data_IF_367881771410
#
_entry.id   IF_367881771410
#
_cell.length_a   1.000
_cell.length_b   1.000
_cell.length_c   1.000
_cell.angle_alpha   90.00
_cell.angle_beta   90.00
_cell.angle_gamma   90.00
#
_symmetry.space_group_name_H-M   'P 1'
#
loop_
_entity.id
_entity.type
_entity.pdbx_description
1 polymer ?
#
# COMPACT_ATOMS: atom_id res chain seq x y z
N UNK A 1 37.79 18.75 9.44
CA UNK A 1 37.53 19.09 7.94
C UNK A 1 38.41 19.80 7.96
N UNK A 2 39.25 19.66 6.74
CA UNK A 2 40.18 20.38 6.50
C UNK A 2 40.27 21.25 5.61
N UNK A 3 41.12 22.37 5.32
CA UNK A 3 40.82 23.39 4.37
C UNK A 3 40.23 23.15 2.87
N UNK A 4 41.10 21.95 2.38
CA UNK A 4 41.15 20.92 1.34
C UNK A 4 39.87 20.75 0.79
N UNK A 5 38.85 20.46 1.43
CA UNK A 5 37.61 19.98 1.44
C UNK A 5 36.43 20.81 0.79
N UNK A 6 36.92 22.71 1.23
CA UNK A 6 36.22 23.33 0.97
C UNK A 6 36.34 23.65 -0.55
N UNK A 7 37.77 23.64 -1.25
CA UNK A 7 38.33 24.25 -2.32
C UNK A 7 37.62 23.10 -3.66
N UNK A 8 37.57 21.97 -3.30
CA UNK A 8 36.71 21.14 -4.36
C UNK A 8 35.30 21.06 -4.01
N UNK A 9 34.85 21.40 -2.74
CA UNK A 9 33.64 21.90 -3.01
C UNK A 9 33.04 23.00 -3.79
N UNK A 10 33.72 23.90 -3.51
CA UNK A 10 33.28 24.79 -4.59
C UNK A 10 33.38 24.99 -6.07
N UNK A 11 34.15 23.61 -6.53
CA UNK A 11 33.99 23.29 -8.38
C UNK A 11 32.54 22.59 -8.60
N UNK A 12 31.97 21.64 -7.02
CA UNK A 12 30.56 21.50 -7.38
C UNK A 12 29.47 22.38 -7.51
N UNK A 13 29.77 23.40 -7.11
CA UNK A 13 28.93 24.81 -6.59
C UNK A 13 28.53 25.44 -7.30
N UNK A 14 30.27 25.73 -8.05
CA UNK A 14 29.95 26.30 -9.43
C UNK A 14 29.34 25.71 -11.02
N UNK A 15 29.60 24.16 -10.92
CA UNK A 15 29.26 23.64 -11.86
C UNK A 15 27.87 23.60 -11.96
N UNK A 16 26.68 23.56 -11.02
CA UNK A 16 25.55 23.91 -10.74
C UNK A 16 25.22 24.64 -10.66
N UNK A 17 25.83 26.05 -10.42
CA UNK A 17 24.99 27.37 -10.89
C UNK A 17 25.12 27.65 -12.21
N UNK A 18 26.42 27.14 -12.87
CA UNK A 18 26.19 27.59 -14.59
C UNK A 18 25.49 26.62 -15.24
N UNK A 19 25.58 25.29 -14.65
CA UNK A 19 24.47 24.40 -15.06
C UNK A 19 23.00 24.91 -14.89
N UNK A 20 22.27 25.14 -13.98
CA UNK A 20 21.26 26.43 -13.60
C UNK A 20 21.29 27.55 -14.75
N UNK A 21 22.67 28.23 -14.74
CA UNK A 21 22.21 29.34 -15.73
C UNK A 21 22.25 29.49 -17.43
N UNK A 22 22.26 27.85 -17.53
CA UNK A 22 22.66 27.53 -18.87
C UNK A 22 23.69 27.59 -19.79
N UNK A 23 24.87 27.45 -19.05
CA UNK A 23 26.16 27.67 -19.44
C UNK A 23 26.98 26.87 -19.28
N UNK A 24 26.33 25.30 -20.89
CA UNK A 24 26.61 24.28 -20.66
C UNK A 24 28.70 24.13 -20.39
N UNK A 25 29.16 24.68 -21.39
CA UNK A 25 30.78 24.51 -20.84
C UNK A 25 30.82 24.66 -19.69
N UNK A 26 30.87 25.75 -19.38
CA UNK A 26 31.35 25.81 -17.80
C UNK A 26 30.98 24.52 -16.88
N UNK A 27 29.93 24.62 -16.80
CA UNK A 27 28.47 23.34 -16.15
C UNK A 27 29.67 22.29 -16.44
N UNK A 28 29.82 21.80 -17.65
CA UNK A 28 30.11 20.52 -18.08
C UNK A 28 32.21 20.34 -17.56
N UNK A 29 32.72 21.51 -17.50
CA UNK A 29 33.83 21.87 -17.20
C UNK A 29 34.44 21.59 -15.59
N UNK A 30 33.74 22.20 -14.94
CA UNK A 30 33.55 22.13 -13.29
C UNK A 30 32.94 21.24 -12.70
N UNK A 31 32.23 20.27 -13.70
CA UNK A 31 31.70 19.19 -12.62
C UNK A 31 32.39 18.14 -13.26
N UNK A 32 32.94 17.85 -14.31
CA UNK A 32 33.59 16.71 -14.75
C UNK A 32 34.74 16.68 -13.92
N UNK A 33 35.93 18.01 -13.59
CA UNK A 33 36.85 18.26 -12.94
C UNK A 33 36.37 17.62 -11.42
N UNK A 34 35.51 18.28 -11.09
CA UNK A 34 34.88 17.93 -9.55
C UNK A 34 34.88 16.24 -9.47
N UNK A 35 34.19 15.36 -10.40
CA UNK A 35 34.23 14.08 -10.48
C UNK A 35 35.93 13.26 -10.74
N UNK A 36 36.55 13.99 -10.79
CA UNK A 36 37.98 13.84 -11.45
C UNK A 36 38.92 13.72 -10.23
N UNK A 37 37.90 14.46 -8.80
CA UNK A 37 38.48 14.46 -7.30
C UNK A 37 38.36 13.27 -6.68
N UNK A 38 37.52 12.03 -7.14
CA UNK A 38 37.07 11.00 -6.53
C UNK A 38 36.14 11.78 -5.20
N UNK A 39 35.00 12.25 -4.99
CA UNK A 39 34.29 12.93 -4.65
C UNK A 39 33.30 11.87 -3.75
N UNK A 40 32.59 12.24 -2.36
CA UNK A 40 31.69 11.50 -2.08
C UNK A 40 30.54 10.63 -2.71
N UNK A 41 29.88 9.71 -2.71
CA UNK A 41 28.67 9.40 -3.62
C UNK A 41 27.57 10.07 -3.46
N UNK A 42 27.37 11.00 -2.41
CA UNK A 42 26.23 11.82 -2.60
C UNK A 42 26.56 12.89 -3.49
N UNK A 43 27.82 13.69 -3.20
CA UNK A 43 28.32 14.67 -4.32
C UNK A 43 28.40 14.71 -5.71
N UNK A 44 29.16 13.16 -6.19
CA UNK A 44 29.05 12.57 -7.03
C UNK A 44 27.43 12.66 -7.84
N UNK A 45 26.76 11.81 -7.14
CA UNK A 45 25.53 11.66 -7.85
C UNK A 45 24.98 13.27 -8.04
N UNK A 46 25.24 13.86 -7.39
CA UNK A 46 24.83 15.47 -7.68
C UNK A 46 25.58 16.37 -8.51
N UNK A 47 26.68 15.73 -8.87
CA UNK A 47 27.44 16.49 -9.99
C UNK A 47 27.01 15.28 -11.47
N UNK A 48 27.20 14.10 -11.70
CA UNK A 48 26.75 13.34 -12.82
C UNK A 48 25.05 14.00 -12.83
N UNK A 49 24.25 13.67 -12.22
CA UNK A 49 22.90 14.68 -12.51
C UNK A 49 22.75 16.28 -13.28
N UNK A 50 23.65 16.61 -13.06
CA UNK A 50 23.53 18.04 -13.40
C UNK A 50 24.40 17.96 -14.85
N UNK A 51 25.35 17.17 -14.56
CA UNK A 51 26.00 16.83 -15.96
C UNK A 51 25.24 16.29 -16.98
N UNK A 52 23.93 15.33 -16.41
CA UNK A 52 22.90 14.43 -17.14
C UNK A 52 22.08 15.60 -18.22
N UNK A 53 21.47 16.70 -17.07
CA UNK A 53 20.89 17.78 -17.41
C UNK A 53 21.08 18.97 -18.87
N UNK A 54 22.51 18.59 -18.74
CA UNK A 54 23.39 19.77 -19.79
C UNK A 54 23.72 19.04 -21.14
N UNK A 55 23.39 17.98 -20.94
CA UNK A 55 24.15 16.83 -22.09
C UNK A 55 22.84 16.30 -23.09
N UNK A 56 23.17 16.70 -24.09
CA UNK A 56 21.89 16.42 -25.90
C UNK A 56 21.94 15.31 -25.92
N UNK A 57 23.05 14.63 -25.80
CA UNK A 57 23.01 13.40 -26.92
C UNK A 57 22.14 12.00 -25.66
N UNK A 58 21.63 11.50 -25.87
CA UNK A 58 20.44 10.21 -24.81
C UNK A 58 21.49 9.35 -24.86
N UNK A 59 22.37 9.23 -25.47
CA UNK A 59 22.62 7.85 -25.01
C UNK A 59 23.65 8.26 -23.81
N UNK A 60 24.69 9.22 -24.11
CA UNK A 60 25.54 9.84 -23.11
C UNK A 60 25.37 9.94 -21.53
N UNK A 61 23.89 10.84 -21.89
CA UNK A 61 22.81 10.93 -20.48
C UNK A 61 22.42 9.83 -19.62
N UNK A 62 21.87 8.72 -20.73
CA UNK A 62 21.65 7.49 -20.07
C UNK A 62 22.73 7.03 -19.34
N UNK A 63 23.65 7.22 -19.85
CA UNK A 63 25.03 6.29 -18.83
C UNK A 63 25.36 6.79 -17.69
N UNK A 64 25.32 8.49 -17.63
CA UNK A 64 25.17 9.29 -16.67
C UNK A 64 24.00 9.20 -15.30
N UNK A 65 23.02 8.34 -15.97
CA UNK A 65 21.95 8.40 -15.09
C UNK A 65 22.08 6.96 -14.67
N UNK A 66 22.45 5.90 -15.50
CA UNK A 66 22.73 4.47 -15.02
C UNK A 66 23.79 4.63 -13.84
N UNK A 67 24.99 5.50 -14.26
CA UNK A 67 25.80 5.49 -13.40
C UNK A 67 25.60 5.81 -11.99
N UNK A 68 24.76 7.31 -11.71
CA UNK A 68 23.59 7.38 -10.68
C UNK A 68 23.09 6.30 -10.27
N UNK A 69 22.37 5.26 -10.72
CA UNK A 69 22.16 4.10 -10.39
C UNK A 69 22.55 3.09 -9.47
N UNK A 70 23.96 3.17 -10.18
CA UNK A 70 24.98 1.91 -10.01
C UNK A 70 25.58 2.94 -8.47
N UNK A 71 25.74 3.65 -8.11
CA UNK A 71 26.09 4.56 -6.96
C UNK A 71 25.02 4.27 -5.95
N UNK A 72 23.70 4.93 -6.59
CA UNK A 72 22.91 5.06 -5.37
C UNK A 72 21.49 4.37 -6.16
N UNK A 73 21.37 2.96 -6.23
CA UNK A 73 20.01 2.22 -6.85
C UNK A 73 18.34 3.39 -6.58
N UNK A 74 18.25 3.96 -5.61
CA UNK A 74 17.19 4.86 -4.65
C UNK A 74 17.12 6.24 -5.21
N UNK A 75 18.07 6.53 -6.00
CA UNK A 75 18.09 8.04 -6.51
C UNK A 75 16.93 8.34 -7.71
N UNK A 76 15.88 8.92 -6.98
CA UNK A 76 14.22 9.45 -7.33
C UNK A 76 14.59 10.34 -9.03
N UNK A 77 15.78 11.22 -8.68
CA UNK A 77 16.20 11.69 -9.87
C UNK A 77 16.27 11.29 -11.00
N UNK A 78 17.56 10.29 -10.69
CA UNK A 78 17.87 9.14 -12.10
C UNK A 78 16.83 8.43 -12.38
N UNK A 79 16.19 8.09 -11.77
CA UNK A 79 15.01 7.10 -12.03
C UNK A 79 13.87 7.53 -13.07
N UNK A 80 13.25 8.75 -12.46
CA UNK A 80 12.68 9.70 -13.25
C UNK A 80 13.20 9.91 -14.46
N UNK A 81 14.73 10.29 -14.59
CA UNK A 81 14.75 11.12 -16.22
C UNK A 81 15.06 10.09 -16.87
N UNK A 82 15.40 8.39 -16.15
CA UNK A 82 15.31 7.42 -17.24
C UNK A 82 13.92 6.71 -17.70
N UNK A 83 13.16 7.09 -16.73
CA UNK A 83 11.58 6.87 -17.44
C UNK A 83 10.95 7.68 -18.25
N UNK A 84 11.72 8.92 -17.84
CA UNK A 84 11.41 9.95 -19.71
C UNK A 84 12.30 9.48 -20.68
N UNK A 85 13.41 9.43 -20.49
CA UNK A 85 14.18 8.74 -21.78
C UNK A 85 13.62 7.31 -22.14
N UNK A 86 12.95 6.32 -21.50
CA UNK A 86 12.30 4.98 -21.91
C UNK A 86 11.15 5.50 -22.38
N UNK A 87 10.62 6.65 -22.74
CA UNK A 87 9.10 6.57 -22.98
C UNK A 87 8.25 6.04 -22.07
N UNK A 88 8.55 5.63 -20.63
CA UNK A 88 7.51 5.31 -19.70
C UNK A 88 6.88 6.35 -18.97
N UNK A 89 7.16 7.38 -19.06
CA UNK A 89 6.91 8.93 -18.47
C UNK A 89 6.85 9.93 -19.35
N UNK A 90 6.11 10.18 -20.13
CA UNK A 90 5.70 11.59 -21.18
C UNK A 90 5.64 12.42 -20.33
N UNK A 91 6.53 13.62 -21.01
CA UNK A 91 7.01 14.94 -20.75
C UNK A 91 5.29 15.75 -20.34
N UNK A 92 4.62 15.00 -21.32
CA UNK A 92 3.03 16.09 -21.27
C UNK A 92 2.61 15.73 -19.93
N UNK A 93 2.62 14.31 -19.48
CA UNK A 93 1.50 13.65 -18.40
C UNK A 93 2.48 14.21 -16.92
N UNK A 94 3.66 14.93 -16.95
CA UNK A 94 4.11 14.89 -16.02
C UNK A 94 3.27 16.11 -14.97
N UNK A 95 2.65 15.81 -13.91
CA UNK A 95 1.59 16.90 -13.30
C UNK A 95 2.92 17.84 -12.65
N UNK A 96 2.47 19.30 -13.71
CA UNK A 96 2.61 20.55 -13.12
C UNK A 96 1.87 20.90 -12.15
N UNK A 97 2.22 21.04 -10.52
CA UNK A 97 1.75 21.08 -9.00
C UNK A 97 1.42 22.75 -8.97
N UNK A 98 1.37 23.66 -10.05
CA UNK A 98 1.06 24.82 -10.04
C UNK A 98 -0.25 25.17 -11.18
N UNK A 99 -0.27 23.70 -12.42
CA UNK A 99 -1.17 23.42 -13.28
C UNK A 99 -1.59 22.39 -13.21
N UNK A 100 -2.73 21.55 -12.32
CA UNK A 100 -3.40 20.88 -12.41
C UNK A 100 -4.69 20.84 -13.71
N UNK A 101 -3.89 18.95 -14.37
CA UNK A 101 -5.21 19.36 -15.38
C UNK A 101 -6.59 18.40 -14.97
N UNK A 102 -7.82 19.05 -15.91
CA UNK A 102 -8.95 18.88 -15.52
C UNK A 102 -9.18 17.14 -16.14
N UNK A 103 -9.25 16.15 -14.97
CA UNK A 103 -9.65 14.98 -15.12
C UNK A 103 -10.55 14.91 -16.74
N UNK A 104 -10.32 13.97 -17.59
CA UNK A 104 -11.34 13.68 -18.43
C UNK A 104 -11.71 12.19 -18.06
N UNK A 105 -12.74 11.64 -18.27
CA UNK A 105 -13.59 10.75 -18.05
C UNK A 105 -13.42 9.78 -19.22
N UNK A 106 -12.41 9.10 -19.31
CA UNK A 106 -12.20 7.53 -20.00
C UNK A 106 -13.83 7.22 -20.20
N UNK A 107 -14.33 6.43 -21.89
CA UNK A 107 -15.80 6.16 -21.93
C UNK A 107 -14.84 4.66 -21.10
N UNK A 108 -15.77 3.95 -20.69
CA UNK A 108 -15.76 2.21 -20.75
C UNK A 108 -16.07 1.83 -21.69
N UNK A 109 -15.22 0.64 -22.32
CA UNK A 109 -15.43 -0.49 -23.11
C UNK A 109 -16.60 -1.35 -21.70
N UNK A 110 -17.79 -1.31 -22.26
CA UNK A 110 -18.69 -2.02 -21.80
C UNK A 110 -18.48 -3.98 -21.75
N UNK A 111 -17.55 -4.39 -20.73
CA UNK A 111 -16.92 -5.81 -20.58
C UNK A 111 -18.08 -6.20 -20.74
N UNK A 112 -18.23 -7.41 -21.46
CA UNK A 112 -19.72 -8.47 -21.57
C UNK A 112 -19.89 -8.90 -20.35
N UNK A 113 -21.13 -9.18 -19.71
CA UNK A 113 -21.16 -9.55 -17.97
C UNK A 113 -21.50 -10.78 -18.58
N UNK A 114 -20.78 -11.66 -17.76
CA UNK A 114 -20.76 -13.35 -18.61
C UNK A 114 -21.55 -13.92 -17.42
N UNK A 115 -22.54 -14.65 -18.02
CA UNK A 115 -23.46 -15.29 -17.60
C UNK A 115 -23.09 -16.68 -17.42
N UNK A 116 -22.90 -17.07 -15.93
CA UNK A 116 -22.78 -18.34 -15.20
C UNK A 116 -23.49 -19.16 -15.25
N UNK A 117 -24.11 -20.13 -15.81
CA UNK A 117 -25.30 -20.94 -16.05
C UNK A 117 -25.06 -22.54 -15.91
N UNK A 118 -25.35 -23.01 -14.58
CA UNK A 118 -24.57 -24.33 -14.19
C UNK A 118 -25.01 -25.88 -15.37
N UNK A 119 -24.37 -26.01 -15.72
CA UNK A 119 -24.12 -27.00 -17.22
C UNK A 119 -25.59 -28.01 -16.89
N UNK A 120 -25.12 -28.99 -15.46
CA UNK A 120 -26.04 -29.59 -15.23
C UNK A 120 -27.92 -29.60 -15.20
N UNK A 121 -27.99 -27.96 -14.35
CA UNK A 121 -29.31 -27.83 -13.85
C UNK A 121 -29.91 -26.79 -14.42
N UNK A 122 -29.49 -25.91 -15.12
CA UNK A 122 -29.56 -24.69 -15.81
C UNK A 122 -29.73 -23.43 -14.47
N UNK A 123 -29.02 -23.75 -12.65
CA UNK A 123 -29.72 -22.57 -12.03
C UNK A 123 -28.09 -21.75 -11.96
N UNK A 124 -28.27 -21.06 -11.37
CA UNK A 124 -27.06 -19.91 -11.37
C UNK A 124 -25.56 -20.49 -10.75
N UNK A 125 -24.71 -20.38 -11.25
CA UNK A 125 -23.44 -20.07 -10.38
C UNK A 125 -23.36 -19.19 -9.65
N UNK A 126 -22.15 -19.66 -8.48
CA UNK A 126 -21.24 -18.44 -8.13
C UNK A 126 -20.02 -18.93 -7.82
N UNK A 127 -18.92 -18.11 -7.93
CA UNK A 127 -17.93 -18.70 -7.13
C UNK A 127 -18.02 -19.30 -6.06
N UNK A 128 -16.79 -20.27 -6.07
CA UNK A 128 -16.34 -20.71 -4.22
C UNK A 128 -15.29 -19.50 -4.15
N UNK A 129 -15.50 -19.70 -2.39
CA UNK A 129 -14.51 -18.13 -1.92
C UNK A 129 -13.15 -18.20 -2.65
N UNK A 130 -12.63 -19.13 -2.59
CA UNK A 130 -11.27 -19.85 -3.56
C UNK A 130 -11.56 -18.88 -5.19
N UNK A 131 -12.35 -18.31 -5.55
CA UNK A 131 -12.58 -17.81 -7.39
C UNK A 131 -12.04 -18.63 -7.71
N UNK A 132 -11.45 -19.93 -7.49
CA UNK A 132 -10.87 -21.18 -8.62
C UNK A 132 -12.15 -22.20 -9.32
N UNK A 133 -12.83 -22.21 -8.95
CA UNK A 133 -14.65 -22.89 -9.44
C UNK A 133 -16.08 -22.39 -8.88
N UNK A 134 -16.66 -22.41 -10.28
CA UNK A 134 -18.22 -21.93 -9.64
C UNK A 134 -18.52 -22.93 -8.67
N UNK A 135 -20.04 -23.25 -7.86
CA UNK A 135 -20.92 -23.93 -7.22
C UNK A 135 -22.50 -23.65 -7.75
N UNK A 136 -23.13 -24.80 -8.44
CA UNK A 136 -24.26 -23.66 -8.33
C UNK A 136 -25.02 -23.68 -7.08
N UNK A 137 -25.68 -22.46 -6.59
CA UNK A 137 -26.71 -22.33 -5.98
C UNK A 137 -27.59 -23.38 -5.05
N UNK A 138 -28.18 -23.95 -6.57
CA UNK A 138 -29.09 -25.14 -6.87
C UNK A 138 -29.19 -26.29 -6.85
N UNK A 139 -27.97 -26.77 -7.30
CA UNK A 139 -27.80 -28.39 -7.72
C UNK A 139 -26.48 -28.71 -6.85
N UNK A 140 -25.41 -27.30 -6.10
CA UNK A 140 -24.47 -27.93 -5.54
C UNK A 140 -22.80 -28.60 -6.53
N UNK A 141 -23.56 -28.23 -7.94
CA UNK A 141 -22.38 -29.25 -8.88
C UNK A 141 -21.23 -27.94 -8.92
N UNK A 142 -19.92 -28.39 -8.63
CA UNK A 142 -18.46 -27.62 -9.08
C UNK A 142 -18.20 -27.83 -10.57
N UNK A 143 -17.92 -26.48 -10.76
CA UNK A 143 -16.89 -26.90 -12.17
C UNK A 143 -15.95 -25.73 -11.94
N UNK A 144 -14.83 -26.46 -12.35
CA UNK A 144 -13.54 -25.16 -12.17
C UNK A 144 -13.66 -24.15 -13.73
N UNK A 145 -12.75 -23.25 -13.04
CA UNK A 145 -12.67 -21.86 -13.85
C UNK A 145 -11.50 -21.28 -14.01
N UNK A 146 -11.13 -21.29 -14.67
CA UNK A 146 -9.50 -20.57 -14.70
C UNK A 146 -9.63 -19.35 -15.09
N UNK A 147 -9.41 -18.55 -13.53
CA UNK A 147 -9.98 -17.23 -13.91
C UNK A 147 -8.41 -16.67 -14.49
N UNK A 148 -8.61 -15.62 -15.07
CA UNK A 148 -7.63 -15.07 -15.83
C UNK A 148 -5.90 -15.68 -15.64
N UNK A 149 -5.00 -15.88 -16.10
CA UNK A 149 -3.32 -16.38 -15.82
C UNK A 149 -2.76 -14.78 -16.35
N UNK A 150 -2.91 -13.92 -15.41
CA UNK A 150 -2.27 -12.80 -15.60
C UNK A 150 -0.97 -12.13 -14.41
N UNK A 151 0.29 -12.04 -14.60
CA UNK A 151 1.16 -11.58 -13.80
C UNK A 151 0.77 -10.72 -13.21
N UNK A 152 0.86 -10.43 -11.65
CA UNK A 152 0.41 -9.37 -11.25
C UNK A 152 1.85 -8.45 -11.03
N UNK A 153 1.52 -7.52 -11.33
CA UNK A 153 3.02 -6.41 -11.83
C UNK A 153 2.89 -5.35 -10.86
N UNK A 154 4.00 -5.15 -9.83
CA UNK A 154 3.84 -3.97 -9.38
C UNK A 154 3.90 -2.70 -9.89
N UNK A 155 3.45 -1.71 -9.55
CA UNK A 155 3.53 0.07 -10.45
C UNK A 155 5.11 0.59 -9.81
N UNK A 156 5.50 1.16 -10.86
CA UNK A 156 6.62 2.56 -10.07
C UNK A 156 5.94 3.62 -9.59
N UNK A 157 6.23 3.60 -8.35
CA UNK A 157 5.77 4.93 -7.74
C UNK A 157 6.04 6.25 -7.83
N UNK A 158 7.54 6.07 -8.79
CA UNK A 158 7.84 7.49 -9.19
C UNK A 158 7.34 8.30 -10.20
N UNK A 159 6.83 6.97 -11.35
CA UNK A 159 6.26 7.20 -12.50
C UNK A 159 4.94 7.56 -12.09
N UNK A 160 3.89 6.57 -11.08
CA UNK A 160 3.03 7.32 -10.95
C UNK A 160 2.40 8.45 -10.24
N UNK A 161 3.52 9.04 -9.63
CA UNK A 161 3.24 10.26 -8.47
C UNK A 161 3.71 11.17 -9.57
N UNK A 162 4.65 11.28 -10.13
CA UNK A 162 5.44 12.23 -11.48
C UNK A 162 3.98 12.53 -12.64
N UNK A 163 2.48 11.29 -12.15
CA UNK A 163 1.79 11.64 -13.63
C UNK A 163 0.18 11.98 -13.06
N UNK A 164 -0.68 12.30 -13.66
CA UNK A 164 -1.97 12.03 -13.15
C UNK A 164 -2.44 10.93 -13.45
N UNK A 165 -1.49 9.48 -13.92
CA UNK A 165 -1.99 7.90 -13.67
C UNK A 165 -1.39 7.34 -12.27
N UNK A 166 -0.61 8.23 -11.25
CA UNK A 166 -0.88 8.50 -9.53
C UNK A 166 -1.99 8.09 -9.27
N UNK A 167 -3.63 8.94 -9.73
CA UNK A 167 -4.24 8.50 -9.27
C UNK A 167 -5.24 7.54 -10.33
N UNK A 168 -4.32 6.84 -11.00
CA UNK A 168 -4.44 5.63 -12.03
C UNK A 168 -5.58 5.98 -13.32
N UNK A 169 -5.44 5.17 -14.41
CA UNK A 169 -6.44 4.74 -15.49
C UNK A 169 -7.75 4.47 -14.46
N UNK A 170 -8.32 5.85 -13.97
CA UNK A 170 -9.36 5.66 -13.46
C UNK A 170 -10.96 5.34 -14.20
N UNK A 171 -10.93 3.92 -13.45
CA UNK A 171 -12.34 3.16 -14.50
C UNK A 171 -13.57 3.27 -14.05
N UNK A 172 -14.55 4.26 -14.62
CA UNK A 172 -15.74 4.53 -14.09
C UNK A 172 -16.35 2.98 -13.88
N UNK A 173 -16.09 3.10 -12.48
CA UNK A 173 -16.83 2.05 -11.59
C UNK A 173 -18.87 1.98 -11.00
N UNK A 174 -19.41 1.17 -11.04
CA UNK A 174 -20.48 1.68 -10.08
C UNK A 174 -20.29 1.73 -8.34
N UNK A 175 -20.20 2.56 -8.15
CA UNK A 175 -19.91 3.03 -6.96
C UNK A 175 -21.15 3.69 -5.95
N UNK A 176 -21.09 2.99 -4.82
CA UNK A 176 -22.02 3.43 -4.01
C UNK A 176 -21.67 3.84 -3.02
N UNK A 177 -21.97 5.38 -2.50
CA UNK A 177 -21.47 5.88 -1.38
C UNK A 177 -22.31 6.07 -0.23
N UNK A 178 -22.04 5.76 0.53
CA UNK A 178 -22.62 5.19 2.37
C UNK A 178 -23.02 6.40 2.99
N UNK A 179 -24.11 7.24 2.77
CA UNK A 179 -24.57 8.13 3.71
C UNK A 179 -24.49 7.88 5.19
N UNK A 180 -24.25 6.66 5.74
CA UNK A 180 -24.04 7.00 7.64
C UNK A 180 -22.95 6.51 7.92
N UNK A 181 -22.13 5.66 6.76
CA UNK A 181 -20.62 5.85 7.46
C UNK A 181 -19.54 6.53 6.59
N UNK A 182 -20.18 6.88 5.10
CA UNK A 182 -19.19 7.82 4.09
C UNK A 182 -18.23 6.45 3.55
N UNK A 183 -18.00 5.39 3.49
CA UNK A 183 -17.47 4.80 2.83
C UNK A 183 -18.21 4.38 1.70
N UNK A 184 -17.41 4.35 0.26
CA UNK A 184 -17.74 3.80 -0.86
C UNK A 184 -17.73 2.27 -0.93
N UNK A 185 -18.36 1.76 -1.99
CA UNK A 185 -18.27 0.54 -2.37
C UNK A 185 -18.44 -0.07 -4.13
N UNK A 186 -17.74 -0.37 -4.34
CA UNK A 186 -18.10 -1.23 -5.77
C UNK A 186 -19.58 -2.27 -5.47
N UNK A 187 -20.60 -2.28 -6.11
CA UNK A 187 -21.41 -2.99 -6.06
C UNK A 187 -21.63 -3.36 -7.28
N UNK A 188 -22.16 -5.12 -7.40
CA UNK A 188 -22.05 -5.29 -8.81
C UNK A 188 -23.66 -4.55 -9.39
N UNK A 189 -23.86 -4.76 -11.13
CA UNK A 189 -24.50 -4.14 -11.73
C UNK A 189 -25.95 -4.20 -12.04
N UNK A 190 -26.33 -5.25 -10.58
CA UNK A 190 -27.62 -6.03 -10.67
C UNK A 190 -28.44 -6.28 -9.83
N UNK A 191 -27.73 -5.18 -8.04
CA UNK A 191 -28.34 -5.42 -7.28
C UNK A 191 -28.87 -4.44 -7.21
N UNK A 192 -30.32 -4.84 -6.77
CA UNK A 192 -31.17 -3.78 -6.45
C UNK A 192 -31.34 -3.27 -4.73
N UNK A 193 -30.88 -3.78 -3.93
CA UNK A 193 -31.01 -3.32 -2.36
C UNK A 193 -29.16 -3.88 -1.78
N UNK A 194 -28.96 -3.38 -1.02
CA UNK A 194 -27.64 -3.43 -0.26
C UNK A 194 -27.79 -2.69 1.53
N UNK A 195 -27.22 -3.86 2.07
CA UNK A 195 -26.86 -3.07 3.40
C UNK A 195 -25.35 -3.02 4.00
N UNK A 196 -24.96 -1.85 3.78
CA UNK A 196 -23.58 -1.47 4.63
C UNK A 196 -23.27 -2.27 5.48
N UNK A 197 -22.29 -2.64 4.98
CA UNK A 197 -21.03 -3.76 6.24
C UNK A 197 -20.12 -3.20 7.52
N UNK A 198 -20.78 -2.03 7.67
CA UNK A 198 -19.83 -1.03 8.10
C UNK A 198 -21.20 -0.40 9.48
N UNK A 199 -22.11 0.40 8.75
CA UNK A 199 -23.28 1.11 9.23
C UNK A 199 -24.50 0.16 9.67
N UNK A 200 -24.81 -0.74 9.00
CA UNK A 200 -25.83 -1.96 8.56
C UNK A 200 -27.30 -0.83 8.07
N UNK A 201 -26.72 0.30 7.52
CA UNK A 201 -28.29 0.82 6.76
C UNK A 201 -28.32 0.30 5.42
N UNK A 202 -29.70 0.17 5.32
CA UNK A 202 -30.14 -0.11 4.06
C UNK A 202 -30.19 1.22 2.98
N UNK A 203 -29.93 0.34 1.80
CA UNK A 203 -30.05 1.55 0.60
C UNK A 203 -30.50 0.61 -0.44
N UNK A 204 -31.61 1.38 -1.22
CA UNK A 204 -31.68 0.78 -2.40
C UNK A 204 -31.16 1.71 -3.37
N UNK A 205 -31.10 0.75 -4.63
CA UNK A 205 -29.92 1.44 -5.68
C UNK A 205 -30.25 1.70 -7.02
N UNK A 206 -30.59 2.86 -6.78
CA UNK A 206 -31.26 3.80 -7.85
C UNK A 206 -30.36 4.31 -8.12
N UNK A 207 -29.74 5.10 -7.38
CA UNK A 207 -28.31 5.98 -8.48
C UNK A 207 -27.09 5.73 -8.10
N UNK A 208 -26.51 4.89 -9.09
CA UNK A 208 -25.03 4.48 -9.50
C UNK A 208 -24.42 5.53 -9.56
N UNK A 209 -23.36 6.58 -8.99
CA UNK A 209 -22.91 7.69 -9.41
C UNK A 209 -21.65 6.68 -10.59
N UNK A 210 -21.07 7.60 -11.22
CA UNK A 210 -20.04 6.64 -12.26
C UNK A 210 -18.84 7.39 -11.41
N UNK A 211 -18.09 6.68 -11.02
CA UNK A 211 -16.87 7.57 -10.50
C UNK A 211 -15.68 6.90 -11.30
N UNK A 212 -14.66 7.54 -11.45
CA UNK A 212 -13.06 7.37 -11.50
C UNK A 212 -12.86 6.72 -10.64
N UNK A 213 -12.03 5.53 -10.59
CA UNK A 213 -11.72 4.72 -9.65
C UNK A 213 -10.22 4.23 -10.17
N UNK A 214 -9.14 3.77 -9.18
CA UNK A 214 -8.12 3.54 -9.10
C UNK A 214 -8.51 1.78 -9.18
N UNK A 215 -8.51 0.99 -10.12
CA UNK A 215 -8.68 -0.44 -9.74
C UNK A 215 -7.63 -1.80 -8.64
N UNK A 216 -7.98 -1.96 -8.35
CA UNK A 216 -7.07 -2.88 -7.54
C UNK A 216 -6.29 -3.99 -8.65
N UNK A 217 -5.02 -4.05 -8.43
CA UNK A 217 -4.12 -5.14 -9.53
C UNK A 217 -4.38 -6.42 -8.59
N UNK A 218 -4.38 -6.87 -7.51
CA UNK A 218 -4.21 -8.17 -7.22
C UNK A 218 -5.69 -7.99 -5.63
N UNK A 219 -5.75 -9.45 -5.66
CA UNK A 219 -6.85 -9.26 -4.67
C UNK A 219 -6.40 -10.86 -3.45
N UNK A 220 -6.38 -11.13 -2.39
CA UNK A 220 -6.43 -12.78 -1.54
C UNK A 220 -8.15 -13.11 -1.45
N UNK A 221 -8.08 -14.50 -2.67
CA UNK A 221 -9.46 -15.00 -2.40
C UNK A 221 -9.71 -15.41 -0.47
N UNK A 222 -11.32 -15.50 -0.56
CA UNK A 222 -11.53 -15.71 0.79
C UNK A 222 -11.68 -17.39 0.56
N UNK A 223 -10.54 -17.40 1.75
CA UNK A 223 -10.50 -19.17 2.45
C UNK A 223 -11.11 -19.50 3.99
N UNK A 224 -11.65 -19.11 4.18
CA UNK A 224 -12.59 -18.74 5.07
C UNK A 224 -13.89 -18.75 5.10
N UNK A 225 -14.92 -20.29 4.45
CA UNK A 225 -16.02 -19.83 4.34
C UNK A 225 -17.30 -19.32 5.69
N UNK A 226 -18.05 -18.75 5.15
CA UNK A 226 -19.05 -18.10 6.36
C UNK A 226 -19.87 -18.94 7.43
N UNK A 227 -19.04 -20.51 7.07
CA UNK A 227 -19.68 -21.45 8.06
C UNK A 227 -18.49 -21.47 8.96
N UNK A 228 -17.71 -21.52 8.59
CA UNK A 228 -16.14 -21.54 9.57
C UNK A 228 -15.96 -20.62 10.17
N UNK A 229 -16.51 -19.71 9.73
CA UNK A 229 -16.31 -17.98 10.23
C UNK A 229 -17.34 -17.99 11.18
N UNK A 230 -18.41 -18.54 11.20
CA UNK A 230 -19.66 -18.77 12.22
C UNK A 230 -19.43 -19.80 13.30
N UNK A 231 -18.55 -21.08 13.14
CA UNK A 231 -17.68 -21.80 13.84
C UNK A 231 -17.25 -21.08 14.72
N UNK A 232 -16.16 -20.17 14.30
CA UNK A 232 -14.96 -19.35 15.00
C UNK A 232 -15.54 -18.31 16.20
N UNK A 233 -16.75 -18.01 15.51
CA UNK A 233 -17.11 -16.97 16.43
C UNK A 233 -18.03 -17.50 17.72
N UNK A 234 -18.58 -18.94 17.49
CA UNK A 234 -19.17 -19.65 18.74
C UNK A 234 -18.16 -20.29 19.31
N UNK A 235 -16.96 -20.54 18.78
CA UNK A 235 -15.73 -21.09 19.88
C UNK A 235 -15.24 -19.52 20.60
N UNK A 236 -15.16 -18.91 19.95
CA UNK A 236 -14.65 -17.28 20.65
C UNK A 236 -15.94 -17.12 21.82
N UNK A 237 -16.66 -17.46 21.74
CA UNK A 237 -18.00 -16.89 22.15
C UNK A 237 -17.95 -17.52 23.27
N UNK A 238 -17.92 -18.92 23.77
CA UNK A 238 -17.94 -19.95 24.49
C UNK A 238 -16.35 -19.46 25.77
N UNK A 239 -15.30 -19.52 24.97
CA UNK A 239 -14.36 -19.15 25.92
C UNK A 239 -14.59 -17.68 26.62
N UNK A 240 -14.68 -16.61 25.53
CA UNK A 240 -15.14 -15.83 26.06
C UNK A 240 -15.88 -14.58 26.96
N UNK A 241 -17.03 -15.25 26.86
CA UNK A 241 -18.48 -15.22 27.41
C UNK A 241 -19.18 -16.04 27.91
N UNK A 242 -18.76 -17.01 28.26
CA UNK A 242 -19.61 -18.33 28.52
C UNK A 242 -21.10 -18.80 27.54
N UNK A 243 -21.36 -18.18 26.99
CA UNK A 243 -22.61 -18.06 26.12
C UNK A 243 -22.14 -18.78 24.60
N UNK A 244 -22.68 -20.23 24.53
CA UNK A 244 -22.61 -21.12 23.61
C UNK A 244 -23.67 -20.86 22.06
N UNK A 245 -24.51 -19.84 22.64
CA UNK A 245 -25.18 -19.48 21.60
C UNK A 245 -25.12 -17.87 21.63
N UNK A 246 -24.09 -17.06 20.84
CA UNK A 246 -23.96 -15.53 21.02
C UNK A 246 -25.13 -15.13 19.33
N UNK A 247 -25.59 -14.05 20.10
CA UNK A 247 -26.62 -13.45 19.13
C UNK A 247 -25.69 -12.58 18.23
N UNK A 248 -25.28 -12.91 17.10
CA UNK A 248 -24.52 -12.33 16.16
C UNK A 248 -25.37 -11.76 15.14
N UNK A 249 -24.87 -10.15 14.72
CA UNK A 249 -25.82 -9.87 13.15
C UNK A 249 -25.59 -10.69 12.39
N UNK A 250 -26.10 -10.45 10.93
CA UNK A 250 -25.94 -11.36 9.67
C UNK A 250 -24.45 -10.87 9.54
N UNK A 251 -23.57 -11.94 9.30
CA UNK A 251 -21.92 -12.11 8.93
C UNK A 251 -22.10 -11.09 8.09
N UNK A 252 -21.15 -10.34 6.99
CA UNK A 252 -20.81 -9.88 6.16
C UNK A 252 -19.31 -9.94 5.90
N UNK A 253 -19.09 -10.63 4.70
CA UNK A 253 -18.31 -11.08 3.89
C UNK A 253 -17.97 -9.83 2.79
N UNK A 254 -16.61 -9.43 2.87
CA UNK A 254 -16.19 -7.78 2.39
C UNK A 254 -14.83 -7.88 1.79
N UNK A 255 -14.48 -6.77 0.84
CA UNK A 255 -12.88 -6.70 0.54
C UNK A 255 -12.89 -5.33 0.89
N UNK A 256 -11.69 -5.75 2.13
CA UNK A 256 -11.03 -3.76 2.25
C UNK A 256 -9.65 -3.77 1.67
N UNK A 257 -9.64 -2.57 1.04
CA UNK A 257 -8.62 -2.03 0.15
C UNK A 257 -7.20 -1.91 1.24
N UNK A 258 -6.20 -2.22 1.11
CA UNK A 258 -5.06 -1.89 1.38
C UNK A 258 -3.52 -1.64 0.25
N UNK A 259 -2.66 -0.70 0.46
CA UNK A 259 -1.43 -0.74 -0.32
C UNK A 259 -0.60 -1.85 0.48
N UNK A 260 0.29 -2.17 -0.83
CA UNK A 260 1.70 -2.52 -0.39
C UNK A 260 2.13 -1.28 -0.78
N UNK A 261 3.38 -1.34 0.01
CA UNK A 261 4.75 -0.77 -0.63
C UNK A 261 5.97 -0.97 -0.55
N UNK A 262 6.62 -1.47 -1.67
CA UNK A 262 8.33 -1.42 -1.33
C UNK A 262 8.77 -0.10 -1.03
N UNK A 263 9.53 -0.48 0.16
CA UNK A 263 10.28 0.81 0.65
C UNK A 263 11.94 0.64 0.88
N UNK A 264 12.89 1.31 0.44
CA UNK A 264 14.25 1.01 0.07
C UNK A 264 15.00 2.51 0.28
N UNK A 265 16.07 2.08 0.59
CA UNK A 265 17.07 2.95 0.58
C UNK A 265 18.09 3.33 1.58
N UNK A 266 18.92 4.59 1.90
CA UNK A 266 19.96 4.27 2.86
C UNK A 266 19.73 4.99 4.08
N UNK A 267 19.70 4.71 5.43
CA UNK A 267 19.49 4.80 6.45
C UNK A 267 20.63 4.97 7.30
N UNK A 268 20.94 6.31 8.04
CA UNK A 268 22.07 6.38 8.84
C UNK A 268 21.42 6.74 10.69
N UNK A 269 22.33 6.60 11.64
CA UNK A 269 21.50 6.88 12.93
C UNK A 269 22.82 7.47 13.87
N UNK A 270 22.45 7.78 14.71
CA UNK A 270 23.38 7.91 15.76
C UNK A 270 22.64 7.55 17.21
N UNK A 271 23.51 6.90 18.08
CA UNK A 271 22.71 6.30 19.05
C UNK A 271 24.22 6.77 20.54
N UNK A 272 23.45 6.33 21.70
CA UNK A 272 24.41 6.15 22.87
C UNK A 272 24.83 4.40 22.96
N UNK A 273 25.86 4.03 23.08
CA UNK A 273 25.91 2.61 24.07
C UNK A 273 26.67 2.45 25.02
N UNK A 274 26.12 1.75 26.21
CA UNK A 274 27.11 1.56 27.65
C UNK A 274 27.83 0.69 27.57
N UNK A 275 28.96 1.20 27.49
CA UNK A 275 30.46 0.62 27.37
C UNK A 275 31.40 0.83 28.66
N UNK A 276 31.42 -0.34 29.57
CA UNK A 276 32.21 -0.10 30.68
C UNK A 276 32.19 0.79 32.12
N UNK A 277 30.42 0.88 32.11
CA UNK A 277 29.84 2.21 32.78
C UNK A 277 29.48 3.64 32.24
N UNK A 278 30.13 3.69 30.99
CA UNK A 278 30.37 5.07 30.14
C UNK A 278 29.50 4.96 29.08
N UNK A 279 28.36 5.99 28.75
CA UNK A 279 27.57 5.97 27.81
C UNK A 279 28.77 6.81 26.33
N UNK A 280 28.59 5.70 25.15
CA UNK A 280 30.00 6.36 24.17
C UNK A 280 28.77 6.18 23.12
N UNK A 281 29.14 7.88 22.11
CA UNK A 281 28.48 7.80 20.92
C UNK A 281 29.02 6.85 19.81
N UNK A 282 27.90 6.17 18.98
CA UNK A 282 28.07 5.85 17.75
C UNK A 282 27.14 5.98 16.77
N UNK A 283 28.10 5.88 15.64
CA UNK A 283 27.77 6.51 14.42
C UNK A 283 27.69 5.39 13.13
N UNK A 284 26.62 4.86 12.48
CA UNK A 284 26.42 4.21 11.75
C UNK A 284 25.22 4.23 10.57
N UNK A 285 25.53 3.28 9.17
CA UNK A 285 24.89 3.71 8.55
C UNK A 285 24.20 2.19 8.06
N UNK A 286 23.18 1.83 7.11
CA UNK A 286 22.76 0.52 6.28
C UNK A 286 22.02 1.02 5.11
N UNK A 287 22.08 0.16 4.24
CA UNK A 287 20.71 0.07 3.08
C UNK A 287 19.99 -1.01 3.43
N UNK A 288 18.62 -0.60 3.32
CA UNK A 288 17.39 -1.20 3.80
C UNK A 288 16.43 -1.36 2.35
N UNK A 289 16.00 -2.56 2.21
CA UNK A 289 14.91 -2.89 1.93
C UNK A 289 13.97 -3.49 2.52
N UNK A 290 12.40 -2.93 2.16
CA UNK A 290 11.26 -3.61 2.62
C UNK A 290 10.31 -4.05 1.36
N UNK A 291 9.93 -4.78 1.65
CA UNK A 291 8.91 -5.59 0.42
C UNK A 291 7.91 -5.17 1.00
N UNK A 292 6.66 -5.37 0.46
CA UNK A 292 4.90 -5.25 0.53
C UNK A 292 4.96 -5.11 2.17
N UNK A 293 5.25 -3.78 2.39
CA UNK A 293 5.26 -2.94 3.65
C UNK A 293 2.95 -2.80 3.41
N UNK A 294 2.48 -3.02 4.23
CA UNK A 294 0.78 -3.11 4.07
C UNK A 294 0.72 -2.06 4.86
N UNK A 295 -0.06 -0.97 4.51
CA UNK A 295 -0.54 -0.25 4.59
C UNK A 295 -2.31 0.00 4.43
N UNK A 296 -3.30 0.24 5.14
CA UNK A 296 -4.75 0.38 5.09
C UNK A 296 -5.15 1.44 4.48
N UNK A 297 -5.99 1.51 2.97
CA UNK A 297 -6.44 2.17 2.27
C UNK A 297 -7.83 2.58 2.84
N UNK A 298 -8.42 1.95 3.86
CA UNK A 298 -9.74 2.63 4.27
C UNK A 298 -9.33 3.25 5.47
N UNK A 299 -10.55 4.08 5.92
CA UNK A 299 -10.44 4.85 7.20
C UNK A 299 -11.46 3.99 8.44
N UNK A 300 -12.13 2.53 8.16
CA UNK A 300 -12.77 2.14 9.12
C UNK A 300 -12.00 1.12 9.99
N UNK A 301 -12.19 0.69 11.02
CA UNK A 301 -11.46 0.23 11.95
C UNK A 301 -10.34 0.37 12.83
N UNK A 302 -9.93 1.47 12.26
CA UNK A 302 -8.51 2.10 12.47
C UNK A 302 -7.49 1.33 13.49
N UNK A 303 -7.92 1.28 14.87
CA UNK A 303 -7.79 0.63 16.18
C UNK A 303 -7.19 -1.46 15.95
N UNK A 304 -7.77 -1.65 14.59
CA UNK A 304 -8.04 -3.52 14.64
C UNK A 304 -7.08 -3.48 13.46
N UNK A 305 -6.71 -2.77 12.74
CA UNK A 305 -6.46 -2.36 10.97
C UNK A 305 -5.13 -3.23 11.19
N UNK A 306 -4.22 -2.57 11.90
CA UNK A 306 -2.60 -2.98 11.74
C UNK A 306 -2.75 -4.67 12.25
N UNK A 307 -3.50 -5.08 13.30
CA UNK A 307 -3.81 -6.51 14.05
C UNK A 307 -3.78 -7.59 12.91
N UNK A 308 -4.90 -7.01 11.86
CA UNK A 308 -5.87 -7.80 10.71
C UNK A 308 -4.71 -7.69 9.73
N UNK A 309 -4.04 -6.52 9.22
CA UNK A 309 -3.10 -6.85 8.00
C UNK A 309 -1.91 -7.56 8.38
N UNK A 310 -1.43 -7.63 9.52
CA UNK A 310 0.10 -8.42 9.89
C UNK A 310 -0.61 -9.91 9.44
N UNK A 311 -2.09 -9.83 9.68
CA UNK A 311 -2.39 -11.64 9.73
C UNK A 311 -2.97 -12.05 8.39
N UNK A 312 -1.97 -11.69 6.74
CA UNK A 312 -2.35 -12.08 5.89
C UNK A 312 -1.31 -12.80 5.37
N UNK A 313 -1.15 -13.90 5.11
CA UNK A 313 0.02 -14.04 3.85
C UNK A 313 -0.09 -13.43 2.47
N UNK A 314 0.55 -12.83 1.84
CA UNK A 314 0.54 -12.12 0.68
C UNK A 314 0.96 -12.67 0.03
N UNK A 315 1.66 -13.86 -0.16
CA UNK A 315 1.54 -15.19 -1.21
C UNK A 315 1.16 -14.93 -1.87
N UNK A 316 -0.17 -15.75 -1.79
CA UNK A 316 -1.17 -16.08 -1.84
C UNK A 316 -2.30 -14.40 -2.73
N UNK A 317 -1.82 -13.89 -3.47
CA UNK A 317 -2.14 -12.89 -3.60
C UNK A 317 -2.26 -13.70 -5.25
N UNK A 318 -3.72 -13.05 -5.84
CA UNK A 318 -3.62 -13.20 -7.02
C UNK A 318 -4.27 -12.38 -7.89
N UNK A 319 -4.35 -12.04 -9.42
CA UNK A 319 -4.86 -10.84 -9.93
C UNK A 319 -6.30 -10.81 -9.67
N UNK A 320 -6.84 -9.34 -9.69
CA UNK A 320 -7.84 -8.45 -9.65
C UNK A 320 -8.73 -9.32 -10.69
N UNK A 321 -10.05 -9.43 -10.60
CA UNK A 321 -11.00 -9.48 -11.61
C UNK A 321 -12.41 -10.02 -11.22
N UNK A 322 -13.36 -9.55 -11.54
CA UNK A 322 -14.57 -8.56 -10.68
C UNK A 322 -15.34 -10.11 -10.90
N UNK A 323 -15.05 -10.64 -11.10
CA UNK A 323 -15.48 -12.23 -10.93
C UNK A 323 -15.43 -12.45 -8.92
N UNK A 324 -14.12 -12.44 -8.33
CA UNK A 324 -14.30 -12.80 -7.31
C UNK A 324 -15.04 -11.54 -6.22
N UNK A 325 -16.29 -10.62 -6.98
CA UNK A 325 -16.75 -9.25 -5.93
C UNK A 325 -18.05 -10.49 -6.87
N UNK A 326 -18.55 -11.00 -7.27
CA UNK A 326 -19.64 -11.58 -7.90
C UNK A 326 -20.81 -12.08 -6.31
N UNK A 327 -19.86 -12.75 -5.05
CA UNK A 327 -20.45 -12.56 -3.91
C UNK A 327 -19.99 -11.80 -2.90
N UNK A 328 -19.24 -10.96 -3.11
CA UNK A 328 -18.47 -9.72 -2.32
C UNK A 328 -18.98 -8.42 -1.85
N UNK A 329 -19.03 -7.62 -1.62
CA UNK A 329 -18.35 -6.28 -2.23
C UNK A 329 -17.38 -5.79 -1.42
N UNK A 330 -16.85 -4.74 -2.25
CA UNK A 330 -15.63 -4.59 -1.90
C UNK A 330 -15.68 -2.90 -1.63
N UNK A 331 -15.09 -2.31 -1.08
CA UNK A 331 -14.84 -1.01 -0.37
C UNK A 331 -13.58 -0.21 -1.30
N UNK A 332 -13.80 1.28 -2.03
CA UNK A 332 -12.56 1.93 -2.56
C UNK A 332 -12.30 2.48 -1.70
N UNK A 333 -10.67 2.31 -2.19
CA UNK A 333 -9.91 3.22 -1.19
C UNK A 333 -10.02 4.82 -0.81
N UNK A 334 -9.97 4.80 0.76
CA UNK A 334 -10.73 6.20 1.00
C UNK A 334 -9.06 7.11 1.49
N UNK A 335 -7.81 6.34 1.07
CA UNK A 335 -6.75 6.82 1.63
C UNK A 335 -5.94 6.82 0.20
N UNK A 336 -5.76 7.80 -0.32
CA UNK A 336 -4.41 7.72 -1.30
C UNK A 336 -2.93 7.58 -1.22
N UNK A 337 -2.61 6.89 -2.41
CA UNK A 337 -1.39 6.28 -2.11
C UNK A 337 -0.35 7.07 -1.67
N UNK A 338 -0.16 8.46 -1.70
CA UNK A 338 0.78 9.42 -1.09
C UNK A 338 0.55 9.62 -0.28
N UNK A 339 -0.51 10.06 0.95
CA UNK A 339 -0.68 9.60 2.47
C UNK A 339 -0.58 8.32 2.98
N UNK A 340 -0.85 7.22 2.12
CA UNK A 340 -0.72 5.41 2.28
C UNK A 340 0.99 5.54 2.19
N UNK A 341 1.65 5.77 0.89
CA UNK A 341 3.60 6.33 1.01
C UNK A 341 4.11 6.56 2.81
N UNK A 342 3.50 7.75 2.95
CA UNK A 342 4.47 8.44 4.08
C UNK A 342 3.78 7.48 5.34
N UNK A 343 2.61 6.93 5.63
CA UNK A 343 2.85 5.90 6.55
C UNK A 343 3.30 4.55 6.31
N UNK A 344 4.17 4.03 5.01
CA UNK A 344 4.43 3.24 4.91
C UNK A 344 6.16 3.65 5.22
N UNK A 345 6.54 5.09 4.93
CA UNK A 345 7.96 5.09 5.55
C UNK A 345 8.31 5.16 6.60
N UNK A 346 6.95 6.07 7.68
CA UNK A 346 7.04 5.99 8.90
C UNK A 346 7.18 4.23 9.96
N UNK A 347 5.90 3.72 9.29
CA UNK A 347 6.31 2.05 9.23
C UNK A 347 7.43 1.46 9.24
N UNK A 348 8.30 1.71 8.17
CA UNK A 348 9.70 1.20 7.95
C UNK A 348 10.58 1.45 9.16
N UNK A 349 10.39 2.84 9.15
CA UNK A 349 11.59 3.63 10.21
C UNK A 349 11.14 3.01 11.60
N UNK A 350 9.94 3.00 12.33
CA UNK A 350 9.76 2.78 13.34
C UNK A 350 9.98 0.74 13.04
N UNK A 351 9.87 -0.18 12.68
CA UNK A 351 10.72 -1.26 12.33
C UNK A 351 12.48 -1.26 12.14
N UNK A 352 12.81 -0.31 11.63
CA UNK A 352 14.18 -0.04 11.91
C UNK A 352 14.92 0.40 12.56
N UNK A 353 13.95 1.23 13.95
CA UNK A 353 14.41 1.75 14.75
C UNK A 353 14.26 0.28 16.18
N UNK A 354 13.47 -0.40 16.13
CA UNK A 354 13.61 -1.68 16.50
C UNK A 354 14.59 -2.81 16.52
N UNK A 355 15.04 -3.12 15.03
CA UNK A 355 16.10 -3.45 14.95
C UNK A 355 17.58 -2.89 15.42
N UNK A 356 17.75 -1.69 15.12
CA UNK A 356 18.86 -0.99 15.93
C UNK A 356 18.89 -1.20 17.04
N UNK A 357 17.64 -1.15 17.82
CA UNK A 357 17.75 -1.31 19.34
C UNK A 357 18.20 -2.26 19.96
N UNK A 358 17.70 -3.64 19.47
CA UNK A 358 17.97 -5.00 19.64
C UNK A 358 19.43 -5.59 18.74
N UNK A 359 19.98 -5.01 17.59
CA UNK A 359 21.60 -5.36 17.38
C UNK A 359 22.53 -5.15 18.25
N UNK A 360 22.39 -3.83 19.47
CA UNK A 360 23.02 -3.79 20.33
C UNK A 360 22.84 -4.92 21.40
N UNK A 361 23.89 -5.82 22.04
CA UNK A 361 23.90 -6.68 22.91
C UNK A 361 24.42 -5.93 24.41
N UNK A 362 24.58 -4.87 23.99
CA UNK A 362 24.65 -3.72 25.07
C UNK A 362 23.63 -2.54 25.24
N UNK A 363 23.04 -2.11 26.64
CA UNK A 363 22.11 -1.06 26.74
C UNK A 363 22.27 -0.19 25.55
N UNK A 364 21.19 0.41 25.04
CA UNK A 364 21.58 2.05 23.84
C UNK A 364 20.36 2.70 24.33
N UNK A 365 20.55 4.26 24.32
CA UNK A 365 19.61 5.41 24.27
C UNK A 365 20.09 6.52 23.32
N UNK A 366 19.26 7.17 23.18
CA UNK A 366 19.22 8.61 22.42
C UNK A 366 19.12 8.21 20.63
N UNK A 367 18.37 6.87 20.34
CA UNK A 367 18.65 6.81 18.99
C UNK A 367 18.17 7.70 18.00
N UNK A 368 18.74 8.09 17.30
CA UNK A 368 18.25 9.51 16.12
C UNK A 368 18.41 8.40 14.92
N UNK A 369 17.68 8.42 13.68
CA UNK A 369 17.51 7.92 12.44
C UNK A 369 17.58 9.17 11.41
N UNK A 370 18.23 9.62 10.57
CA UNK A 370 17.92 10.03 9.29
C UNK A 370 17.97 8.97 8.43
N UNK A 371 16.63 9.52 7.68
CA UNK A 371 15.69 8.72 6.84
C UNK A 371 15.75 9.18 5.02
N UNK A 372 16.58 10.49 4.75
CA UNK A 372 16.19 11.14 3.96
C UNK A 372 17.02 10.40 2.88
N UNK A 373 17.63 9.52 2.69
CA UNK A 373 18.47 8.77 1.75
C UNK A 373 16.78 7.40 1.07
N UNK A 374 15.95 7.49 1.85
CA UNK A 374 14.72 6.39 2.06
C UNK A 374 13.55 6.86 1.40
N UNK A 375 13.52 5.98 -0.06
CA UNK A 375 12.08 6.18 -0.81
C UNK A 375 11.28 5.11 -0.99
N UNK A 376 10.12 5.28 -1.09
CA UNK A 376 9.18 4.53 -1.87
C UNK A 376 9.41 3.98 -2.99
N UNK A 377 9.10 2.40 -3.77
CA UNK A 377 10.07 2.38 -4.85
C UNK A 377 8.59 2.18 -5.41
N UNK A 378 8.07 1.17 -5.44
CA UNK A 378 6.67 0.46 -6.07
C UNK A 378 5.17 0.16 -5.35
N UNK A 379 4.51 0.41 -5.59
CA UNK A 379 3.18 -0.03 -4.64
C UNK A 379 2.49 -0.20 -6.01
N UNK A 380 1.48 -1.21 -5.04
CA UNK A 380 0.04 -1.78 -5.41
C UNK A 380 -1.23 -1.50 -4.63
N UNK A 381 -2.20 -1.24 -5.29
CA UNK A 381 -3.81 -1.74 -4.27
C UNK A 381 -4.04 -2.91 -4.94
N UNK A 382 -4.67 -3.53 -3.18
CA UNK A 382 -4.99 -4.66 -3.04
C UNK A 382 -5.83 -4.93 -2.46
N UNK A 383 -7.22 -5.80 -2.54
CA UNK A 383 -7.94 -6.04 -2.02
C UNK A 383 -8.01 -7.22 -1.09
N UNK A 384 -8.29 -7.20 0.36
CA UNK A 384 -7.99 -8.51 1.57
C UNK A 384 -9.70 -8.83 1.83
N UNK A 385 -9.49 -9.77 2.51
CA UNK A 385 -10.96 -10.65 2.62
C UNK A 385 -11.15 -10.61 4.06
N UNK A 386 -12.18 -9.86 4.24
CA UNK A 386 -12.61 -9.82 5.68
C UNK A 386 -14.47 -10.20 6.07
N UNK A 387 -13.94 -11.04 7.09
CA UNK A 387 -15.43 -11.39 7.61
C UNK A 387 -16.09 -9.83 8.78
N UNK A 388 -17.15 -9.37 8.80
CA UNK A 388 -17.76 -8.29 9.85
C UNK A 388 -18.92 -8.36 10.43
N UNK A 389 -18.61 -8.64 11.64
CA UNK A 389 -20.54 -8.46 12.48
C UNK A 389 -20.34 -7.81 13.82
N UNK A 390 -21.79 -8.11 14.04
CA UNK A 390 -21.88 -7.70 15.45
C UNK A 390 -22.35 -8.52 16.64
N UNK A 391 -21.39 -8.88 17.96
CA UNK A 391 -21.86 -9.41 18.52
C UNK A 391 -22.43 -9.13 19.78
N UNK A 392 -23.38 -9.59 20.36
CA UNK A 392 -24.12 -8.94 21.29
C UNK A 392 -23.60 -9.82 22.63
N UNK A 393 -23.14 -8.66 23.06
CA UNK A 393 -22.70 -9.46 24.58
C UNK A 393 -23.50 -8.44 25.80
N UNK A 394 -24.56 -8.82 26.11
CA UNK A 394 -25.43 -8.55 27.28
C UNK A 394 -26.29 -7.75 26.82
N UNK A 395 -26.17 -6.17 27.22
CA UNK A 395 -26.75 -4.85 26.56
C UNK A 395 -26.18 -4.13 25.20
N UNK A 396 -24.55 -4.65 25.03
CA UNK A 396 -23.59 -4.29 24.44
C UNK A 396 -23.84 -4.75 23.34
N UNK A 397 -23.59 -3.92 22.00
CA UNK A 397 -22.84 -5.20 20.34
C UNK A 397 -21.54 -4.50 20.38
N UNK A 398 -20.91 -5.76 19.84
CA UNK A 398 -19.30 -5.09 19.54
C UNK A 398 -19.26 -5.55 18.70
N UNK A 399 -18.07 -4.91 17.45
CA UNK A 399 -17.90 -5.21 16.51
C UNK A 399 -16.42 -5.90 16.12
N UNK A 400 -17.23 -7.10 15.66
CA UNK A 400 -16.06 -8.43 14.89
C UNK A 400 -15.46 -8.25 13.93
N UNK A 401 -14.26 -9.34 13.51
CA UNK A 401 -13.55 -8.70 12.06
C UNK A 401 -13.18 -10.54 12.25
N UNK A 402 -13.23 -11.05 11.32
CA UNK A 402 -12.10 -12.40 11.15
C UNK A 402 -11.29 -12.04 9.78
N UNK A 403 -10.06 -12.41 9.62
CA UNK A 403 -9.47 -12.54 8.69
C UNK A 403 -10.02 -13.56 7.89
N UNK A 404 -10.66 -13.17 6.83
CA UNK A 404 -11.10 -14.15 5.52
C UNK A 404 -10.10 -15.17 4.79
N UNK A 405 -8.84 -14.60 5.06
CA UNK A 405 -7.64 -15.91 4.32
C UNK A 405 -7.32 -17.30 5.71
N UNK A 406 -6.65 -16.45 7.00
CA UNK A 406 -6.81 -17.75 7.68
C UNK A 406 -7.31 -17.34 9.19
N UNK A 407 -8.59 -16.93 9.41
CA UNK A 407 -9.51 -17.29 10.22
C UNK A 407 -9.26 -16.68 11.81
N UNK A 408 -8.24 -15.72 11.19
CA UNK A 408 -7.69 -14.73 12.40
C UNK A 408 -8.96 -13.80 13.53
N UNK A 409 -9.49 -14.21 14.49
CA UNK A 409 -10.73 -13.59 15.20
C UNK A 409 -10.18 -12.15 15.77
N UNK A 410 -10.77 -11.27 15.33
CA UNK A 410 -10.57 -9.80 16.17
C UNK A 410 -11.62 -9.18 16.81
N UNK A 411 -11.52 -8.98 18.11
CA UNK A 411 -12.93 -7.89 18.82
C UNK A 411 -11.82 -7.67 19.75
N UNK A 412 -12.83 -6.52 20.39
CA UNK A 412 -12.21 -6.10 21.93
C UNK A 412 -11.83 -7.20 22.95
N UNK A 413 -11.47 -6.82 23.17
CA UNK A 413 -11.39 -7.37 25.37
C UNK A 413 -12.71 -7.98 25.54
N UNK A 414 -13.14 -8.83 26.14
CA UNK A 414 -14.61 -9.12 26.55
C UNK A 414 -14.29 -8.53 28.12
N UNK A 415 -15.46 -7.89 28.49
CA UNK A 415 -15.57 -7.11 29.56
C UNK A 415 -14.49 -7.56 30.47
N UNK A 416 -13.17 -6.58 31.39
CA UNK A 416 -12.62 -7.89 32.29
C UNK A 416 -13.70 -7.99 33.41
N UNK A 417 -13.21 -9.29 34.14
CA UNK A 417 -13.93 -10.00 35.27
C UNK A 417 -13.33 -8.97 36.61
N UNK A 418 -14.28 -7.96 36.87
CA UNK A 418 -14.35 -6.84 38.14
C UNK A 418 -14.00 -5.48 37.80
N UNK A 419 -14.63 -4.90 38.53
CA UNK A 419 -14.74 -2.93 38.26
C UNK A 419 -13.43 -2.44 38.30
N UNK A 420 -12.32 -3.02 38.14
CA UNK A 420 -11.24 -2.11 38.48
C UNK A 420 -10.42 -1.74 37.47
N UNK A 421 -10.52 -2.76 36.06
CA UNK A 421 -9.71 -2.88 35.14
C UNK A 421 -10.41 -1.28 33.88
N UNK A 422 -11.04 -0.81 33.76
CA UNK A 422 -11.82 -0.09 32.90
C UNK A 422 -10.75 1.16 32.51
N UNK A 423 -10.38 1.54 34.13
CA UNK A 423 -9.33 3.13 33.87
C UNK A 423 -7.95 3.25 33.37
N UNK A 424 -7.41 2.01 33.21
CA UNK A 424 -5.72 1.74 32.56
C UNK A 424 -5.68 1.62 31.52
N UNK A 425 -6.30 1.27 30.23
CA UNK A 425 -6.32 1.20 28.88
C UNK A 425 -6.65 2.14 27.72
N UNK A 426 -7.10 3.08 28.67
CA UNK A 426 -7.93 4.39 27.75
C UNK A 426 -6.80 5.40 27.79
N UNK A 427 -5.38 5.78 28.52
CA UNK A 427 -4.92 6.61 28.51
C UNK A 427 -3.58 6.06 29.12
N UNK A 428 -3.31 4.98 27.99
CA UNK A 428 -2.09 4.98 28.31
C UNK A 428 -1.01 4.87 27.05
#
# INVERSE_FOLDING_TARGET
>A
MTENNYAERDLLVRGIAAAKAGETQEARFFLEWYLGQNPPITERNNALFYLSQITDNQSDRRKLLETMLDNDPFDIRARRELAILDGALPVDQVIDPDKLPEQQPDEVSNQSADRFICPKCGGRMTYTPDGHSLTCEYCETRTQHQAGAGAVRDENFIVALATAKGHSQAVNTQVIHCQGCNAEFIVPPRQLTWQCPYCQSNYKIEQVESHPIILPLSLIPFYVSPREAGNLIHAWSEENDNSPHPQVSALQGIYIPAWTFDVGGNISWVLEVLENKEWKPRKDQKSIFHDDILVAATRMWPQWMNVLLDSYDLSQLVPFDYEYLANWVAETYQINAGDAALRARETTLQRERKVIQDYSLQTVRNITINSTWMTVEQYKLILLPVWSGLITLGQIQVQILINGQTGKFISPPPKPKGLGAWFTNLFG
#
